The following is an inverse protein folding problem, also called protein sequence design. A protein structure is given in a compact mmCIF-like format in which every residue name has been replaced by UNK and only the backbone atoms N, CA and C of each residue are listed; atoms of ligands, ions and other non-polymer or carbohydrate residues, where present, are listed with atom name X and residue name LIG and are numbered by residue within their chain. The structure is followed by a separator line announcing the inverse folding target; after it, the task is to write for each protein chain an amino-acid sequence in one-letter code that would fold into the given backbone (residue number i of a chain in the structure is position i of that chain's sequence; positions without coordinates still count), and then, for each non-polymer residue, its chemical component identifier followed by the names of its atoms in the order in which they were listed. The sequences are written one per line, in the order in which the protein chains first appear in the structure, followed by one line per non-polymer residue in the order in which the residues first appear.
data_IF_872869549530
#
_entry.id   IF_872869549530
#
_cell.length_a   1.000
_cell.length_b   1.000
_cell.length_c   1.000
_cell.angle_alpha   90.00
_cell.angle_beta   90.00
_cell.angle_gamma   90.00
#
_symmetry.space_group_name_H-M   'P 1'
#
loop_
_entity.id
_entity.type
_entity.pdbx_description
1 polymer ?
#
# COMPACT_ATOMS: atom_id res chain seq x y z
N UNK A 1 0.68 20.49 1.11
CA UNK A 1 -0.29 20.04 1.39
C UNK A 1 -1.44 20.26 0.44
N UNK A 2 -2.03 21.32 -0.24
CA UNK A 2 -2.98 21.43 -1.13
C UNK A 2 -2.80 20.32 -2.24
N UNK A 3 -2.07 20.41 -2.67
CA UNK A 3 -1.46 19.21 -3.99
C UNK A 3 -1.95 17.73 -3.69
N UNK A 4 -1.24 17.42 -2.51
CA UNK A 4 -1.60 15.98 -2.03
C UNK A 4 -3.20 15.64 -1.76
N UNK A 5 -3.24 16.70 -0.73
CA UNK A 5 -4.70 16.28 -1.24
C UNK A 5 -5.92 16.75 -2.34
N UNK A 6 -5.48 17.94 -3.67
CA UNK A 6 -6.25 17.18 -4.56
C UNK A 6 -5.87 16.45 -5.67
N UNK A 7 -4.78 15.65 -5.69
CA UNK A 7 -4.35 14.02 -6.35
C UNK A 7 -4.77 12.96 -5.90
N UNK A 8 -4.91 13.24 -4.47
CA UNK A 8 -5.64 11.96 -3.50
C UNK A 8 -7.40 11.80 -3.74
N UNK A 9 -7.78 12.97 -3.31
CA UNK A 9 -9.30 13.03 -3.07
C UNK A 9 -9.83 12.95 -4.54
N UNK A 10 -9.32 13.19 -4.96
CA UNK A 10 -10.29 13.56 -6.88
C UNK A 10 -10.55 12.19 -7.66
N UNK A 11 -9.66 10.96 -7.30
CA UNK A 11 -9.82 9.74 -7.50
C UNK A 11 -11.06 8.99 -6.82
N UNK A 12 -11.07 9.40 -5.33
CA UNK A 12 -12.07 8.83 -4.60
C UNK A 12 -13.19 9.57 -4.98
N UNK A 13 -13.06 10.80 -4.97
CA UNK A 13 -15.07 11.35 -5.64
C UNK A 13 -15.00 10.97 -6.84
N UNK A 14 -14.61 10.10 -7.56
CA UNK A 14 -14.74 9.69 -9.43
C UNK A 14 -15.53 8.74 -9.37
N UNK A 15 -15.25 8.19 -7.95
CA UNK A 15 -15.95 6.27 -7.51
C UNK A 15 -17.84 6.39 -7.73
N UNK A 16 -17.97 7.71 -7.12
CA UNK A 16 -19.43 7.88 -7.02
C UNK A 16 -20.09 7.88 -8.43
N UNK A 17 -19.96 9.12 -9.16
CA UNK A 17 -20.40 9.37 -9.97
C UNK A 17 -20.10 8.08 -11.61
N UNK A 18 -18.96 7.49 -11.01
CA UNK A 18 -18.96 5.81 -11.77
C UNK A 18 -19.85 5.01 -11.32
N UNK A 19 -20.36 4.64 -10.18
CA UNK A 19 -21.14 3.85 -9.89
C UNK A 19 -22.58 4.22 -10.19
N UNK A 20 -23.24 5.43 -9.65
CA UNK A 20 -24.63 5.88 -9.95
C UNK A 20 -24.77 6.57 -11.37
N UNK A 21 -24.07 7.12 -12.37
CA UNK A 21 -24.05 7.18 -13.45
C UNK A 21 -23.87 6.27 -14.09
N UNK A 22 -22.88 5.89 -14.33
CA UNK A 22 -22.44 5.22 -15.04
C UNK A 22 -21.63 5.51 -16.81
N UNK A 23 -22.04 4.77 -17.85
CA UNK A 23 -21.48 5.73 -18.88
C UNK A 23 -19.96 5.79 -19.18
N UNK A 24 -19.84 6.91 -19.55
CA UNK A 24 -18.24 7.22 -19.04
C UNK A 24 -17.79 7.58 -18.10
N UNK A 25 -18.36 7.90 -17.25
CA UNK A 25 -17.81 7.82 -15.58
C UNK A 25 -17.48 6.85 -15.37
N UNK A 26 -18.00 5.68 -15.71
CA UNK A 26 -17.30 4.29 -14.86
C UNK A 26 -16.05 4.42 -15.28
N UNK A 27 -15.30 4.65 -16.17
CA UNK A 27 -14.04 4.42 -16.44
C UNK A 27 -13.11 5.23 -16.15
N UNK A 28 -13.63 6.61 -15.60
CA UNK A 28 -12.82 7.32 -14.83
C UNK A 28 -11.67 7.12 -14.10
N UNK A 29 -12.72 6.67 -12.83
CA UNK A 29 -11.21 6.03 -11.90
C UNK A 29 -10.32 5.15 -12.12
N UNK A 30 -10.36 4.51 -13.10
CA UNK A 30 -9.32 3.41 -14.04
C UNK A 30 -8.35 4.47 -15.14
N UNK A 31 -9.17 5.17 -15.44
CA UNK A 31 -8.28 6.31 -16.69
C UNK A 31 -7.02 7.39 -15.33
N UNK A 32 -7.81 7.23 -14.89
CA UNK A 32 -7.16 8.47 -13.51
C UNK A 32 -5.86 7.77 -13.30
N UNK A 33 -6.02 6.86 -12.13
CA UNK A 33 -5.07 5.66 -11.52
C UNK A 33 -4.09 5.40 -12.75
N UNK A 34 -4.47 5.20 -13.46
CA UNK A 34 -3.61 4.51 -15.15
C UNK A 34 -2.08 5.50 -15.71
N UNK A 35 -3.76 5.99 -17.04
CA UNK A 35 -3.05 6.82 -17.54
C UNK A 35 -2.87 7.87 -17.20
N UNK A 36 -3.66 9.15 -16.94
CA UNK A 36 -3.41 10.25 -16.35
C UNK A 36 -2.56 10.66 -15.34
N UNK A 37 -2.05 9.29 -14.15
CA UNK A 37 -0.58 9.00 -13.43
C UNK A 37 -0.01 9.22 -14.45
N UNK A 38 0.23 7.99 -14.96
CA UNK A 38 1.23 7.97 -15.81
C UNK A 38 1.79 9.18 -17.05
N UNK A 39 0.73 9.65 -17.41
CA UNK A 39 1.13 11.08 -18.61
C UNK A 39 1.41 12.14 -17.38
N UNK A 40 0.72 12.53 -16.44
CA UNK A 40 1.75 13.74 -15.62
C UNK A 40 2.77 13.30 -15.23
N UNK A 41 3.46 11.86 -14.44
CA UNK A 41 4.58 11.71 -14.27
C UNK A 41 5.77 11.59 -15.38
N UNK A 42 5.09 11.88 -16.58
CA UNK A 42 6.01 12.61 -17.49
C UNK A 42 6.03 13.59 -18.18
N UNK A 43 4.69 14.17 -17.85
CA UNK A 43 5.05 15.86 -17.80
C UNK A 43 5.48 16.84 -17.07
N UNK A 44 5.67 16.52 -15.76
CA UNK A 44 5.42 17.02 -14.23
C UNK A 44 7.23 16.82 -13.99
N UNK A 45 8.15 17.44 -13.97
CA UNK A 45 9.80 17.04 -13.51
C UNK A 45 9.70 16.29 -12.54
N UNK A 46 10.62 15.39 -12.34
CA UNK A 46 11.04 15.13 -11.10
C UNK A 46 11.25 15.90 -9.98
N UNK A 47 10.88 15.40 -9.05
CA UNK A 47 10.71 16.26 -8.06
C UNK A 47 11.65 15.53 -6.69
N UNK A 48 12.67 15.85 -6.61
CA UNK A 48 13.91 15.53 -5.47
C UNK A 48 14.17 16.58 -4.42
N UNK A 49 13.20 18.08 -4.51
CA UNK A 49 13.46 18.68 -3.59
C UNK A 49 12.56 18.04 -1.92
N UNK A 50 13.45 18.46 -1.11
CA UNK A 50 13.09 17.80 0.03
C UNK A 50 12.68 19.06 1.22
N UNK A 51 11.46 19.09 1.63
CA UNK A 51 11.18 19.86 2.62
C UNK A 51 12.25 20.19 3.95
N UNK A 52 12.39 21.20 4.80
CA UNK A 52 12.82 20.79 5.64
C UNK A 52 12.16 19.76 7.23
N UNK A 53 12.96 18.81 7.01
CA UNK A 53 13.14 17.34 8.01
C UNK A 53 12.41 17.25 9.52
N UNK A 54 12.42 18.69 9.85
CA UNK A 54 12.03 19.34 11.41
C UNK A 54 10.42 20.16 11.01
N UNK A 55 9.94 20.23 10.04
CA UNK A 55 9.00 21.14 9.69
C UNK A 55 7.63 20.22 10.20
N UNK A 56 7.05 21.39 10.88
CA UNK A 56 5.57 20.68 11.08
C UNK A 56 4.06 20.84 9.62
N UNK A 57 3.24 20.03 9.74
CA UNK A 57 2.66 19.76 8.70
C UNK A 57 0.97 19.84 9.50
N UNK A 58 0.29 20.46 10.19
CA UNK A 58 -0.78 20.11 10.93
C UNK A 58 -1.77 19.52 9.85
N UNK A 59 -1.73 19.83 8.91
CA UNK A 59 -2.97 19.48 7.35
C UNK A 59 -2.61 17.88 7.40
N UNK A 60 -1.40 17.78 7.43
CA UNK A 60 -0.94 15.98 6.87
C UNK A 60 -1.98 15.06 7.78
N UNK A 61 -2.27 15.17 9.09
CA UNK A 61 -2.86 14.07 9.61
C UNK A 61 -4.55 14.47 9.14
N UNK A 62 -4.94 15.55 9.38
CA UNK A 62 -6.28 16.39 8.86
C UNK A 62 -6.78 15.56 7.52
N UNK A 63 -5.63 15.21 6.67
CA UNK A 63 -5.78 15.06 4.85
C UNK A 63 -6.10 13.44 5.49
N UNK A 64 -4.70 12.34 5.97
CA UNK A 64 -4.54 11.05 6.15
C UNK A 64 -6.40 10.89 6.92
N UNK A 65 -6.78 11.10 8.01
CA UNK A 65 -8.19 10.95 8.69
C UNK A 65 -9.13 11.27 7.34
N UNK A 66 -9.12 11.66 6.71
CA UNK A 66 -9.84 12.19 5.72
C UNK A 66 -10.03 11.34 4.19
N UNK A 67 -9.20 10.63 4.30
CA UNK A 67 -8.49 9.96 3.13
C UNK A 67 -8.78 8.48 3.87
N UNK A 68 -8.45 8.11 5.44
CA UNK A 68 -9.14 7.11 6.11
C UNK A 68 -10.61 6.89 6.21
N UNK A 69 -11.54 8.21 5.92
CA UNK A 69 -12.93 8.01 5.89
C UNK A 69 -13.42 7.76 4.18
N UNK A 70 -12.39 8.55 3.45
CA UNK A 70 -13.20 8.33 1.97
C UNK A 70 -12.74 6.81 1.80
N UNK A 71 -12.09 5.66 2.22
CA UNK A 71 -11.61 4.50 1.90
C UNK A 71 -13.08 4.05 2.31
N UNK A 72 -13.76 4.07 3.40
CA UNK A 72 -14.67 2.89 3.91
C UNK A 72 -16.08 3.45 2.70
N UNK A 73 -16.08 5.13 2.20
CA UNK A 73 -17.22 5.20 1.37
C UNK A 73 -17.08 4.35 -0.24
N UNK A 74 -15.68 4.89 -0.43
CA UNK A 74 -15.21 4.44 -1.83
C UNK A 74 -15.48 2.75 -2.06
N UNK A 75 -15.21 2.06 -0.78
CA UNK A 75 -15.32 0.56 -0.95
C UNK A 75 -16.80 -0.06 -0.88
N UNK A 76 -17.62 0.62 -0.10
CA UNK A 76 -18.86 0.44 0.12
C UNK A 76 -19.30 0.73 -1.02
N UNK A 77 -19.52 1.82 -1.86
CA UNK A 77 -20.24 2.71 -3.28
C UNK A 77 -19.69 1.38 -4.41
N UNK A 78 -18.47 1.12 -4.41
CA UNK A 78 -17.52 -0.03 -4.98
C UNK A 78 -18.16 -0.95 -5.20
N UNK A 79 -18.23 -1.42 -4.12
CA UNK A 79 -18.82 -2.89 -4.05
C UNK A 79 -20.45 -2.83 -4.85
N UNK A 80 -21.16 -2.01 -4.05
CA UNK A 80 -22.33 -1.65 -4.66
C UNK A 80 -22.61 -1.50 -6.39
N UNK A 81 -21.95 -0.53 -6.85
CA UNK A 81 -21.76 0.14 -8.17
C UNK A 81 -21.62 -1.17 -9.05
N UNK A 82 -20.72 -2.31 -8.42
CA UNK A 82 -20.31 -3.50 -8.97
C UNK A 82 -21.24 -4.47 -8.88
N UNK A 83 -21.81 -5.17 -8.06
CA UNK A 83 -23.29 -6.02 -7.58
C UNK A 83 -24.29 -5.79 -7.40
N UNK A 84 -24.53 -4.62 -7.12
CA UNK A 84 -25.90 -3.88 -6.95
C UNK A 84 -26.73 -3.58 -8.16
N UNK A 85 -27.84 -3.33 -7.59
CA UNK A 85 -28.80 -2.50 -9.02
C UNK A 85 -28.27 -1.49 -9.46
N UNK A 86 -27.34 -1.02 -9.97
CA UNK A 86 -26.87 0.28 -10.35
C UNK A 86 -27.13 0.33 -11.96
N UNK A 87 -27.61 -0.63 -12.77
CA UNK A 87 -27.70 0.00 -14.12
C UNK A 87 -26.51 -0.53 -14.50
N UNK A 88 -25.38 -0.38 -14.46
CA UNK A 88 -24.33 -0.81 -14.86
C UNK A 88 -23.90 -1.67 -15.65
N UNK A 89 -23.74 -1.99 -17.17
CA UNK A 89 -23.27 -2.84 -17.61
C UNK A 89 -21.91 -3.80 -17.48
N UNK A 90 -21.45 -5.02 -18.24
CA UNK A 90 -20.15 -5.54 -17.57
C UNK A 90 -18.70 -4.88 -17.65
N UNK A 91 -18.67 -4.24 -18.80
CA UNK A 91 -17.38 -3.58 -18.75
C UNK A 91 -17.05 -2.41 -17.70
N UNK A 92 -18.51 -1.65 -17.82
CA UNK A 92 -18.04 -0.91 -16.68
C UNK A 92 -18.29 -0.93 -15.29
N UNK A 93 -19.13 -2.27 -14.77
CA UNK A 93 -18.70 -2.84 -13.80
C UNK A 93 -17.42 -3.34 -13.75
N UNK A 94 -16.50 -4.04 -14.30
CA UNK A 94 -15.25 -4.29 -14.49
C UNK A 94 -13.85 -2.89 -14.28
N UNK A 95 -14.26 -1.68 -14.85
CA UNK A 95 -14.10 -0.65 -15.00
C UNK A 95 -13.66 -0.11 -13.76
N UNK A 96 -14.86 0.16 -13.17
CA UNK A 96 -15.13 0.46 -11.82
C UNK A 96 -14.90 -0.27 -10.47
N UNK A 97 -14.63 -1.50 -10.84
CA UNK A 97 -13.74 -2.79 -10.15
C UNK A 97 -12.13 -2.37 -9.75
N UNK A 98 -11.87 -2.14 -11.12
CA UNK A 98 -10.77 -2.10 -11.64
C UNK A 98 -9.91 -1.09 -10.84
N UNK A 99 -10.59 0.32 -11.14
CA UNK A 99 -10.24 1.89 -10.66
C UNK A 99 -10.55 1.83 -8.60
N UNK A 100 -11.34 1.04 -8.52
CA UNK A 100 -11.31 1.00 -7.18
C UNK A 100 -10.64 0.23 -6.34
N UNK A 101 -9.49 -1.21 -7.15
CA UNK A 101 -9.04 -1.70 -6.47
C UNK A 101 -7.43 -1.13 -6.73
N UNK A 102 -7.29 -0.12 -7.40
CA UNK A 102 -6.01 0.69 -7.92
C UNK A 102 -6.32 1.89 -6.84
N UNK A 103 -7.49 2.36 -6.22
CA UNK A 103 -7.46 3.37 -5.32
C UNK A 103 -6.98 2.89 -4.26
N UNK A 104 -7.13 1.48 -3.92
CA UNK A 104 -7.00 0.91 -2.72
C UNK A 104 -4.96 0.72 -2.28
N UNK A 105 -4.89 -0.09 -3.70
CA UNK A 105 -3.30 -0.48 -3.46
C UNK A 105 -2.84 0.84 -3.72
N UNK A 106 -2.94 2.01 -4.29
CA UNK A 106 -2.12 3.12 -4.12
C UNK A 106 -2.22 4.40 -3.53
N UNK A 107 -3.87 4.54 -3.05
CA UNK A 107 -3.80 5.55 -2.00
C UNK A 107 -4.08 5.12 -0.41
N UNK A 108 -5.84 4.05 -0.09
CA UNK A 108 -5.72 3.85 0.25
C UNK A 108 -4.62 3.40 1.31
N UNK A 109 -3.63 2.20 0.87
CA UNK A 109 -2.36 1.71 1.35
C UNK A 109 -1.37 2.44 1.73
N UNK A 110 -0.88 3.49 1.13
CA UNK A 110 -0.10 4.28 1.50
C UNK A 110 -0.64 5.57 2.87
N UNK A 111 -1.91 5.56 2.83
CA UNK A 111 -2.84 6.24 3.56
C UNK A 111 -3.09 5.40 4.99
N UNK A 112 -3.01 4.20 5.01
CA UNK A 112 -3.10 3.34 6.01
C UNK A 112 -1.98 2.87 6.71
N UNK A 113 -0.69 2.97 5.53
CA UNK A 113 0.52 2.68 6.25
C UNK A 113 1.63 3.48 7.37
N UNK A 114 0.72 5.64 6.65
CA UNK A 114 0.94 6.20 7.49
C UNK A 114 -0.11 6.27 8.72
N UNK A 115 -1.19 5.73 8.79
CA UNK A 115 -2.02 6.21 10.27
C UNK A 115 -1.40 4.55 11.20
N UNK A 116 -1.07 3.86 10.65
CA UNK A 116 -0.27 2.31 11.86
C UNK A 116 1.00 3.21 12.26
N UNK A 117 1.55 3.92 12.02
CA UNK A 117 2.48 4.66 12.43
C UNK A 117 2.50 5.71 13.10
N UNK A 118 1.61 6.02 13.35
CA UNK A 118 1.22 7.30 14.29
C UNK A 118 1.18 6.83 15.91
N UNK A 119 1.03 7.87 16.64
CA UNK A 119 1.27 7.86 17.93
C UNK A 119 -0.53 7.81 18.07
N UNK A 120 -1.18 8.37 17.89
CA UNK A 120 -2.82 8.56 18.33
C UNK A 120 -3.24 7.23 17.98
N UNK A 121 -3.47 6.80 19.02
CA UNK A 121 -4.50 5.47 19.09
C UNK A 121 -5.66 5.48 18.34
N UNK A 122 -6.20 6.58 17.54
CA UNK A 122 -7.63 6.78 16.87
C UNK A 122 -6.91 6.27 15.28
N UNK A 123 -6.12 7.10 15.38
CA UNK A 123 -5.23 6.96 13.97
C UNK A 123 -5.21 5.64 13.44
N UNK A 124 -4.31 5.17 14.32
CA UNK A 124 -3.71 3.71 14.22
C UNK A 124 -5.00 2.36 13.98
N UNK A 125 -5.94 2.77 15.04
CA UNK A 125 -7.26 2.12 14.50
C UNK A 125 -7.91 2.15 13.46
N UNK A 126 -7.50 3.87 13.02
CA UNK A 126 -8.52 3.68 11.70
C UNK A 126 -7.66 2.88 10.42
N UNK A 127 -6.15 3.22 10.29
CA UNK A 127 -5.26 2.34 9.71
C UNK A 127 -5.58 0.98 9.29
N UNK A 128 -5.47 0.68 10.63
CA UNK A 128 -6.15 -1.26 10.72
C UNK A 128 -7.38 -1.45 10.72
N UNK A 129 -8.22 -1.23 10.75
CA UNK A 129 -9.39 -0.89 9.93
C UNK A 129 -9.59 -0.60 8.30
N UNK A 130 -9.03 0.07 8.15
CA UNK A 130 -8.24 -0.47 6.51
C UNK A 130 -8.07 -1.11 5.78
N UNK A 131 -6.74 -1.74 6.30
CA UNK A 131 -6.52 -2.95 6.14
C UNK A 131 -7.73 -4.37 6.19
N UNK A 132 -8.14 -4.26 7.06
CA UNK A 132 -8.67 -5.53 7.61
C UNK A 132 -10.20 -5.14 6.65
N UNK A 133 -10.35 -4.38 6.80
CA UNK A 133 -11.47 -4.19 5.21
C UNK A 133 -11.19 -4.87 3.95
N UNK A 134 -9.77 -5.00 3.89
CA UNK A 134 -9.45 -5.12 2.19
C UNK A 134 -8.84 -6.60 2.82
N UNK A 135 -9.15 -7.14 4.09
CA UNK A 135 -8.65 -8.63 4.24
C UNK A 135 -7.34 -8.92 4.15
N UNK A 136 -6.72 -7.79 4.66
CA UNK A 136 -4.80 -7.59 4.63
C UNK A 136 -4.78 -6.89 6.39
N UNK A 137 -5.54 -7.13 6.67
CA UNK A 137 -5.36 -6.84 8.79
C UNK A 137 -4.14 -7.78 9.18
N UNK A 138 -3.67 -8.16 8.59
CA UNK A 138 -1.78 -9.20 9.56
C UNK A 138 -0.87 -8.03 8.85
N UNK A 139 -1.25 -7.35 7.91
CA UNK A 139 0.24 -6.50 7.15
C UNK A 139 0.18 -6.03 7.91
N UNK A 140 -0.33 -4.88 9.31
CA UNK A 140 -0.24 -4.22 10.28
C UNK A 140 0.90 -4.49 11.55
N UNK A 141 0.45 -6.13 11.79
CA UNK A 141 1.51 -6.68 12.45
C UNK A 141 2.77 -7.10 11.84
N UNK A 142 2.80 -7.36 10.64
CA UNK A 142 3.63 -7.79 9.39
C UNK A 142 4.80 -7.05 9.68
N UNK A 143 4.15 -5.57 9.55
CA UNK A 143 4.61 -4.19 8.60
C UNK A 143 5.85 -4.29 10.05
N UNK A 144 5.19 -3.67 11.17
CA UNK A 144 5.43 -3.17 12.21
C UNK A 144 6.54 -4.11 13.38
N UNK A 145 6.37 -5.61 13.13
CA UNK A 145 6.51 -6.36 13.90
C UNK A 145 8.14 -7.17 13.34
N UNK A 146 8.14 -6.91 11.74
CA UNK A 146 8.82 -8.19 11.24
C UNK A 146 9.89 -6.83 10.37
N UNK A 147 8.49 -6.32 9.27
CA UNK A 147 9.55 -5.58 8.27
C UNK A 147 10.54 -4.43 8.17
N UNK A 148 9.64 -3.46 8.96
CA UNK A 148 11.17 -2.28 10.03
C UNK A 148 12.13 -3.12 10.62
N UNK A 149 11.86 -3.67 11.28
CA UNK A 149 12.90 -4.31 11.84
C UNK A 149 13.93 -5.24 11.33
N UNK A 150 13.62 -5.91 10.05
CA UNK A 150 14.36 -7.17 9.63
C UNK A 150 14.80 -6.67 7.79
N UNK A 151 13.94 -5.71 7.60
CA UNK A 151 13.90 -5.01 5.95
C UNK A 151 15.33 -5.70 5.83
N UNK A 152 15.87 -6.18 4.29
CA UNK A 152 16.89 -6.28 3.76
C UNK A 152 17.71 -8.09 4.12
N UNK A 153 17.38 -8.19 4.85
CA UNK A 153 17.66 -9.95 5.86
C UNK A 153 16.53 -10.95 5.69
N UNK A 154 17.47 -12.07 5.45
CA UNK A 154 16.27 -13.45 5.14
C UNK A 154 15.20 -13.44 6.67
N UNK A 155 15.19 -12.44 7.91
CA UNK A 155 14.30 -12.65 8.56
C UNK A 155 12.78 -11.85 8.10
N UNK A 156 13.15 -11.25 7.13
CA UNK A 156 11.98 -10.51 6.69
C UNK A 156 11.39 -11.12 5.57
N UNK A 157 10.15 -11.41 5.14
CA UNK A 157 9.33 -12.03 4.51
C UNK A 157 9.24 -11.08 2.93
N UNK A 158 9.19 -10.18 3.38
CA UNK A 158 8.77 -8.95 2.33
C UNK A 158 9.88 -8.46 1.61
N UNK A 159 11.11 -8.42 1.99
CA UNK A 159 12.20 -8.08 1.21
C UNK A 159 12.43 -9.86 0.10
N UNK A 160 12.16 -9.11 -0.90
CA UNK A 160 12.40 -10.26 -2.24
C UNK A 160 13.59 -10.33 -2.09
N UNK A 161 14.39 -11.78 -2.23
CA UNK A 161 15.97 -11.81 -2.95
C UNK A 161 15.56 -11.39 -4.45
N UNK A 162 17.31 -11.38 -5.23
CA UNK A 162 17.70 -11.64 -6.67
C UNK A 162 17.06 -12.30 -7.17
N UNK A 163 16.43 -12.17 -8.93
CA UNK A 163 16.01 -13.82 -9.09
C UNK A 163 14.73 -14.08 -8.85
N UNK A 164 14.01 -13.73 -7.97
CA UNK A 164 12.52 -14.36 -6.92
C UNK A 164 12.06 -13.31 -7.93
N UNK A 165 10.60 -14.07 -9.19
CA UNK A 165 9.67 -13.10 -9.21
C UNK A 165 8.47 -13.05 -8.33
N UNK A 166 7.59 -12.24 -8.78
CA UNK A 166 6.95 -11.50 -7.76
C UNK A 166 5.45 -12.53 -7.86
N UNK A 167 5.54 -13.57 -8.95
CA UNK A 167 4.45 -14.31 -8.06
C UNK A 167 4.73 -15.30 -6.76
N UNK A 168 6.03 -15.95 -7.76
CA UNK A 168 6.62 -16.79 -6.12
C UNK A 168 6.60 -15.62 -4.83
N UNK A 169 7.26 -14.67 -4.82
CA UNK A 169 7.16 -14.24 -3.59
C UNK A 169 5.67 -14.43 -3.63
N UNK A 170 4.82 -13.27 -3.84
CA UNK A 170 3.19 -13.29 -3.75
C UNK A 170 2.69 -14.66 -2.70
N UNK A 171 2.96 -15.95 -3.55
CA UNK A 171 2.23 -16.89 -2.61
C UNK A 171 3.17 -17.01 -1.44
N UNK A 172 4.41 -16.67 -1.25
CA UNK A 172 5.74 -16.82 -0.24
C UNK A 172 5.08 -16.29 1.33
N UNK A 173 4.99 -14.62 0.44
CA UNK A 173 4.91 -14.21 1.63
C UNK A 173 3.68 -13.63 1.81
N UNK A 174 2.49 -13.97 1.47
CA UNK A 174 0.96 -14.39 1.65
C UNK A 174 0.87 -15.25 3.08
N UNK A 175 1.38 -16.36 2.97
CA UNK A 175 1.35 -17.14 3.96
C UNK A 175 2.84 -16.68 5.03
N UNK A 176 3.81 -16.46 4.51
CA UNK A 176 4.98 -16.32 5.74
C UNK A 176 4.39 -15.18 6.67
N UNK A 177 4.27 -13.51 6.26
CA UNK A 177 3.88 -12.96 7.13
C UNK A 177 2.84 -12.88 8.07
N UNK A 178 1.47 -13.54 7.66
CA UNK A 178 0.55 -13.93 8.15
C UNK A 178 0.86 -14.72 9.38
N UNK A 179 1.37 -15.92 9.24
CA UNK A 179 1.96 -16.97 10.21
C UNK A 179 2.92 -16.05 11.27
N UNK A 180 3.80 -15.62 10.75
CA UNK A 180 5.13 -15.10 11.67
C UNK A 180 4.52 -14.40 12.19
N UNK A 181 3.71 -13.18 11.78
CA UNK A 181 2.78 -12.02 12.69
C UNK A 181 2.02 -12.06 13.64
N UNK A 182 0.94 -13.57 13.10
CA UNK A 182 0.24 -14.14 14.25
C UNK A 182 1.08 -15.37 15.55
N UNK A 183 2.21 -15.22 14.90
CA UNK A 183 3.16 -16.22 15.98
C UNK A 183 3.49 -15.00 17.06
N UNK A 184 4.39 -14.20 16.51
CA UNK A 184 4.67 -12.98 17.18
C UNK A 184 3.77 -11.92 18.22
N UNK A 185 2.27 -12.18 17.32
CA UNK A 185 1.57 -10.84 18.35
C UNK A 185 0.75 -12.72 19.33
N UNK A 186 1.12 -13.24 19.31
CA UNK A 186 0.60 -14.63 20.66
C UNK A 186 1.38 -14.40 21.35
N UNK A 187 3.12 -14.68 20.80
CA UNK A 187 4.25 -14.76 22.21
C UNK A 187 4.04 -12.74 22.82
N UNK A 188 3.80 -12.51 21.92
CA UNK A 188 3.49 -10.90 22.91
C UNK A 188 2.46 -10.53 24.00
N UNK A 189 1.15 -11.05 23.43
CA UNK A 189 -0.02 -11.45 24.21
C UNK A 189 0.02 -12.11 25.60
N UNK A 190 1.12 -13.20 24.87
CA UNK A 190 1.80 -14.32 26.65
C UNK A 190 2.46 -13.31 27.40
N UNK A 191 3.35 -12.83 27.15
CA UNK A 191 4.26 -12.32 27.48
C UNK A 191 3.85 -11.33 28.53
N UNK A 192 2.72 -10.33 27.96
CA UNK A 192 2.20 -9.07 28.49
C UNK A 192 0.60 -9.40 29.30
N UNK A 193 0.63 -11.24 29.28
CA UNK A 193 -0.47 -11.38 29.70
C UNK A 193 -1.78 -10.98 30.05
N UNK A 194 -2.37 -10.73 28.68
CA UNK A 194 -3.15 -9.98 27.66
C UNK A 194 -4.40 -11.13 27.46
N UNK A 195 -5.60 -10.95 28.18
CA UNK A 195 -6.55 -11.79 27.33
C UNK A 195 -6.43 -11.67 25.58
N UNK A 196 -7.14 -13.03 25.50
CA UNK A 196 -7.11 -13.27 23.89
C UNK A 196 -8.56 -12.27 23.10
N UNK A 197 -9.41 -11.54 23.98
CA UNK A 197 -10.16 -10.99 23.26
C UNK A 197 -8.97 -9.80 22.89
N UNK A 198 -8.36 -9.78 23.69
CA UNK A 198 -6.91 -8.12 23.05
C UNK A 198 -6.33 -8.52 21.95
N UNK A 199 -6.55 -9.73 21.33
CA UNK A 199 -5.30 -9.99 20.41
C UNK A 199 -5.42 -9.80 19.08
N UNK A 200 -4.53 -8.57 18.47
CA UNK A 200 -5.14 -8.34 17.46
C UNK A 200 -5.43 -8.89 15.52
N UNK A 201 -5.37 -10.20 16.17
CA UNK A 201 -5.83 -11.16 14.63
C UNK A 201 -7.55 -10.92 14.84
N UNK A 202 -7.82 -10.82 16.71
CA UNK A 202 -9.62 -11.34 16.24
C UNK A 202 -10.22 -10.13 16.07
N UNK A 203 -9.23 -8.47 15.45
CA UNK A 203 -10.22 -7.53 14.35
C UNK A 203 -9.61 -8.26 13.14
N UNK A 204 -8.78 -8.42 12.95
CA UNK A 204 -8.30 -8.87 11.58
C UNK A 204 -8.91 -9.74 10.77
N UNK A 205 -8.89 -10.41 11.93
CA UNK A 205 -9.97 -11.87 11.31
C UNK A 205 -11.57 -12.10 11.49
N UNK A 206 -11.95 -11.32 12.37
CA UNK A 206 -13.23 -11.09 12.88
C UNK A 206 -13.74 -10.03 12.28
N UNK A 207 -13.42 -8.48 12.24
CA UNK A 207 -13.60 -7.93 10.92
C UNK A 207 -13.43 -8.00 10.24
N UNK A 208 -12.71 -9.01 9.50
CA UNK A 208 -12.90 -8.70 8.12
C UNK A 208 -14.00 -9.77 8.09
N UNK A 209 -14.36 -11.05 8.25
CA UNK A 209 -15.42 -11.60 8.71
C UNK A 209 -16.91 -11.05 8.67
N UNK A 210 -16.70 -9.97 10.01
CA UNK A 210 -18.04 -9.17 9.39
C UNK A 210 -18.38 -8.24 8.72
N UNK A 211 -17.17 -7.75 7.37
CA UNK A 211 -17.35 -6.85 6.83
C UNK A 211 -18.13 -8.08 5.44
N UNK A 212 -17.33 -9.43 5.35
CA UNK A 212 -17.67 -10.03 4.34
C UNK A 212 -19.30 -10.31 4.45
N UNK A 213 -19.97 -10.98 5.89
CA UNK A 213 -21.20 -11.38 6.00
C UNK A 213 -22.08 -9.82 6.06
N UNK A 214 -21.94 -8.71 6.02
CA UNK A 214 -22.34 -7.38 5.95
C UNK A 214 -22.68 -7.40 4.42
N UNK A 215 -21.43 -7.63 3.39
CA UNK A 215 -21.23 -7.76 1.94
C UNK A 215 -22.94 -8.77 1.49
N UNK A 216 -22.67 -9.86 1.96
CA UNK A 216 -23.41 -11.08 2.13
C UNK A 216 -24.89 -10.72 2.47
N UNK A 217 -24.97 -10.24 3.15
CA UNK A 217 -26.50 -9.90 3.79
C UNK A 217 -26.86 -8.60 2.74
N UNK A 218 -26.15 -7.80 2.70
CA UNK A 218 -26.30 -6.57 1.56
C UNK A 218 -26.72 -6.89 0.24
N UNK A 219 -26.19 -7.81 -0.17
CA UNK A 219 -25.99 -8.07 -1.63
C UNK A 219 -25.51 -9.21 -2.58
N UNK A 220 -25.96 -10.30 -0.95
CA UNK A 220 -26.05 -12.02 -1.60
C UNK A 220 -24.60 -12.33 -1.99
N UNK A 221 -24.54 -13.24 -2.82
CA UNK A 221 -23.05 -13.88 -3.00
C UNK A 221 -22.40 -13.19 -4.54
N UNK A 222 -23.12 -12.22 -4.95
CA UNK A 222 -22.43 -11.48 -6.28
C UNK A 222 -21.61 -10.43 -5.26
N UNK A 223 -22.41 -9.97 -4.58
CA UNK A 223 -21.53 -9.13 -3.65
C UNK A 223 -20.70 -9.47 -2.80
N UNK A 224 -20.02 -10.39 -2.26
CA UNK A 224 -19.12 -10.81 -1.52
C UNK A 224 -18.10 -11.45 -3.17
N UNK A 225 -18.33 -11.84 -4.15
CA UNK A 225 -17.43 -11.87 -5.51
C UNK A 225 -16.97 -10.43 -5.63
N UNK A 226 -17.89 -9.48 -5.87
CA UNK A 226 -17.26 -8.71 -6.12
C UNK A 226 -15.88 -7.80 -5.34
N UNK A 227 -16.56 -7.77 -3.91
CA UNK A 227 -15.46 -7.64 -2.50
C UNK A 227 -14.25 -8.40 -2.48
N UNK A 228 -14.28 -9.35 -2.85
CA UNK A 228 -13.76 -10.26 -2.68
C UNK A 228 -12.47 -9.95 -4.24
N UNK A 229 -12.84 -9.83 -5.43
CA UNK A 229 -12.19 -9.17 -6.58
C UNK A 229 -11.16 -8.00 -6.53
N UNK A 230 -12.33 -6.46 -5.61
CA UNK A 230 -11.44 -5.54 -5.49
C UNK A 230 -10.65 -5.97 -4.68
N UNK A 231 -10.75 -6.56 -3.31
CA UNK A 231 -10.45 -6.77 -2.16
C UNK A 231 -8.50 -7.15 -2.55
N UNK A 232 -8.57 -8.63 -3.43
CA UNK A 232 -7.80 -9.63 -4.25
C UNK A 232 -6.92 -8.58 -5.02
N UNK A 233 -7.44 -7.49 -5.64
CA UNK A 233 -6.55 -6.36 -6.50
C UNK A 233 -5.67 -5.44 -5.70
N UNK A 234 -6.21 -5.42 -4.80
CA UNK A 234 -5.35 -4.34 -3.46
C UNK A 234 -4.51 -5.07 -2.48
N UNK A 235 -4.72 -6.32 -2.63
CA UNK A 235 -3.62 -7.28 -1.84
C UNK A 235 -2.05 -7.26 -2.37
N UNK A 236 -2.26 -7.35 -3.94
CA UNK A 236 -1.98 -7.72 -5.11
C UNK A 236 -1.15 -6.28 -5.27
N UNK A 237 -1.90 -5.10 -5.26
CA UNK A 237 -1.02 -4.25 -5.05
C UNK A 237 -0.20 -3.70 -3.47
N UNK A 238 -0.49 -4.07 -2.80
CA UNK A 238 0.56 -3.79 -1.25
C UNK A 238 2.01 -4.77 -1.34
N UNK A 239 1.57 -5.90 -1.88
CA UNK A 239 2.26 -7.07 -2.00
C UNK A 239 3.33 -6.35 -3.36
N UNK A 240 2.73 -5.79 -4.28
CA UNK A 240 3.62 -5.23 -5.27
C UNK A 240 4.30 -4.07 -5.02
N UNK A 241 4.42 -3.06 -3.57
CA UNK A 241 4.96 -2.19 -3.68
C UNK A 241 6.16 -2.64 -2.56
N UNK A 242 6.02 -3.49 -1.82
CA UNK A 242 6.57 -4.03 -1.06
C UNK A 242 7.95 -5.15 -1.73
N UNK A 243 7.07 -5.78 -2.76
CA UNK A 243 8.32 -6.30 -4.16
C UNK A 243 8.94 -5.39 -4.41
N UNK A 244 8.44 -4.59 -5.17
CA UNK A 244 9.19 -3.57 -5.82
C UNK A 244 9.82 -2.89 -5.55
N UNK A 245 9.96 -2.02 -4.07
CA UNK A 245 11.06 -1.32 -3.09
C UNK A 245 12.15 -2.24 -2.41
N UNK A 246 11.76 -3.77 -2.39
CA UNK A 246 12.89 -4.25 -2.07
C UNK A 246 13.33 -5.16 -2.46
N UNK A 247 13.28 -5.39 -4.04
CA UNK A 247 14.11 -6.24 -4.36
C UNK A 247 15.42 -6.17 -4.65
N UNK A 248 15.87 -7.29 -4.37
CA UNK A 248 17.25 -7.57 -4.33
C UNK A 248 18.55 -6.79 -3.41
N UNK A 249 18.10 -6.13 -2.47
CA UNK A 249 18.47 -5.35 -1.37
C UNK A 249 19.03 -5.94 -0.11
N UNK A 250 20.26 -6.05 0.61
CA UNK A 250 20.60 -6.77 1.69
C UNK A 250 21.19 -6.12 2.22
N UNK A 251 20.99 -5.98 3.86
CA UNK A 251 21.87 -5.68 4.74
C UNK A 251 23.18 -6.70 4.48
N UNK A 252 24.48 -5.80 5.08
CA UNK A 252 25.55 -6.40 5.21
C UNK A 252 25.66 -6.87 6.09
N UNK A 253 26.65 -8.20 6.54
CA UNK A 253 27.07 -8.45 7.83
C UNK A 253 28.29 -8.06 8.32
N UNK A 254 28.58 -7.21 9.33
CA UNK A 254 29.34 -6.83 10.09
C UNK A 254 30.42 -7.61 10.40
N UNK A 255 31.84 -7.31 10.69
CA UNK A 255 32.88 -8.42 11.34
C UNK A 255 32.71 -8.88 12.38
N UNK A 256 31.49 -8.11 13.45
CA UNK A 256 30.66 -9.04 14.69
C UNK A 256 29.55 -9.58 14.09
N UNK A 257 29.45 -9.93 13.16
CA UNK A 257 28.50 -11.10 12.95
C UNK A 257 26.89 -10.36 12.59
N UNK A 258 26.88 -8.98 13.19
CA UNK A 258 25.77 -8.34 13.27
C UNK A 258 25.44 -7.86 11.67
N UNK A 259 24.07 -7.99 11.42
CA UNK A 259 23.68 -6.73 9.97
C UNK A 259 24.17 -5.57 10.50
N UNK A 260 24.27 -4.61 9.84
CA UNK A 260 24.04 -3.37 9.58
C UNK A 260 22.89 -3.29 9.96
N UNK A 261 23.42 -1.59 10.50
CA UNK A 261 21.58 -0.85 10.91
C UNK A 261 20.77 -0.59 9.16
N UNK A 262 19.35 -0.85 9.53
CA UNK A 262 19.03 -0.43 8.24
C UNK A 262 18.97 1.04 7.70
N UNK A 263 19.82 1.87 6.29
CA UNK A 263 20.33 2.74 6.32
C UNK A 263 19.53 3.22 4.80
N UNK A 264 20.03 4.03 4.34
CA UNK A 264 19.35 5.12 3.09
C UNK A 264 19.48 4.06 1.74
N UNK A 265 20.25 2.78 1.75
CA UNK A 265 20.79 1.97 0.41
C UNK A 265 19.85 0.73 0.45
N UNK A 266 19.04 0.66 1.52
CA UNK A 266 17.93 -0.78 1.89
C UNK A 266 16.50 -0.94 0.90
N UNK A 267 16.52 0.77 0.68
CA UNK A 267 14.76 0.69 -0.28
C UNK A 267 15.04 1.40 -1.58
N UNK A 268 14.51 1.01 -2.62
CA UNK A 268 14.50 1.50 -3.67
C UNK A 268 13.13 2.67 -3.99
N UNK A 269 13.79 4.00 -4.38
CA UNK A 269 12.95 5.15 -4.09
C UNK A 269 12.54 5.73 -5.68
N UNK A 270 11.54 6.42 -5.77
CA UNK A 270 11.50 7.06 -6.93
C UNK A 270 10.96 8.70 -7.05
N UNK A 271 11.62 9.71 -7.97
CA UNK A 271 11.54 10.89 -7.83
C UNK A 271 9.98 11.40 -8.54
N UNK A 272 9.08 10.38 -9.56
CA UNK A 272 8.39 10.99 -9.93
C UNK A 272 7.00 11.59 -8.99
N UNK A 273 6.86 13.14 -9.53
CA UNK A 273 6.34 14.14 -8.68
C UNK A 273 4.75 13.77 -8.42
N UNK A 274 4.07 13.18 -9.48
CA UNK A 274 2.47 13.33 -9.47
C UNK A 274 2.20 12.07 -8.60
N UNK A 275 2.94 11.13 -8.56
CA UNK A 275 2.53 9.23 -8.44
C UNK A 275 2.90 9.33 -6.89
N UNK A 276 4.08 10.24 -6.27
CA UNK A 276 4.50 10.79 -5.08
C UNK A 276 4.00 11.35 -4.38
N UNK A 277 2.58 12.23 -4.87
CA UNK A 277 1.56 13.04 -3.87
C UNK A 277 0.92 11.94 -4.17
N UNK A 278 0.32 11.54 -4.78
CA UNK A 278 -1.11 10.50 -5.23
C UNK A 278 -0.63 9.14 -4.25
N UNK A 279 0.35 8.99 -4.09
CA UNK A 279 1.08 7.67 -2.58
C UNK A 279 1.26 8.61 -1.85
N UNK A 280 0.97 9.70 -1.27
CA UNK A 280 1.28 10.68 0.26
C UNK A 280 2.87 10.14 0.16
N UNK A 281 3.85 10.50 -0.46
CA UNK A 281 4.84 10.27 -0.45
C UNK A 281 5.99 8.53 -0.23
N UNK A 282 5.30 7.76 -0.50
CA UNK A 282 5.22 6.17 0.25
C UNK A 282 7.03 6.04 -0.90
N UNK A 283 7.09 6.44 -1.99
CA UNK A 283 7.75 6.32 -3.10
C UNK A 283 9.60 7.08 -2.62
N UNK A 284 9.08 7.81 -1.37
CA UNK A 284 10.81 8.47 -0.59
C UNK A 284 10.94 6.67 0.28
N UNK A 285 10.68 5.92 0.17
CA UNK A 285 10.93 4.45 0.83
C UNK A 285 12.31 4.35 1.77
N UNK A 286 13.40 4.82 1.25
CA UNK A 286 14.51 4.78 2.17
C UNK A 286 14.26 5.86 3.09
N UNK A 287 14.31 7.06 3.25
CA UNK A 287 13.79 7.60 4.31
C UNK A 287 12.99 7.15 5.64
N UNK A 288 11.60 6.90 4.86
CA UNK A 288 10.74 6.35 5.77
C UNK A 288 11.08 4.96 6.50
N UNK A 289 11.96 4.11 5.70
CA UNK A 289 12.71 3.16 6.73
C UNK A 289 13.41 3.64 7.98
N UNK A 290 14.22 4.53 7.55
CA UNK A 290 15.53 4.91 8.54
C UNK A 290 14.96 6.22 9.24
N UNK A 291 13.76 6.87 8.91
CA UNK A 291 13.16 7.88 9.74
C UNK A 291 11.42 8.01 10.17
N UNK A 292 11.09 6.62 10.65
CA UNK A 292 9.69 5.89 10.65
C UNK A 292 8.56 7.00 11.79
N UNK A 293 9.15 8.31 12.17
CA UNK A 293 8.96 9.30 12.98
C UNK A 293 8.14 10.37 12.27
N UNK A 294 8.78 10.26 10.86
CA UNK A 294 9.09 11.70 10.16
C UNK A 294 7.80 11.24 9.33
N UNK A 295 6.99 12.52 9.26
CA UNK A 295 5.86 13.00 8.44
C UNK A 295 5.82 12.86 6.83
N UNK A 296 4.86 12.42 6.26
CA UNK A 296 5.09 11.88 4.78
C UNK A 296 5.67 13.33 4.17
N UNK A 297 5.05 14.33 4.17
CA UNK A 297 5.51 15.58 3.44
C UNK A 297 6.63 15.81 3.40
N UNK A 298 7.68 15.58 5.18
CA UNK A 298 9.04 15.68 5.24
C UNK A 298 9.52 14.52 5.15
N UNK A 299 9.26 13.69 3.98
CA UNK A 299 10.27 12.63 3.86
C UNK A 299 11.11 12.97 3.10
N UNK A 300 12.81 12.64 3.34
CA UNK A 300 13.87 13.01 2.41
C UNK A 300 14.08 11.88 1.07
N UNK A 301 14.57 12.84 0.10
CA UNK A 301 15.10 11.89 -1.20
C UNK A 301 16.44 12.40 -1.55
N UNK A 302 17.55 11.70 -1.37
CA UNK A 302 19.08 11.92 -1.88
C UNK A 302 19.32 10.88 -2.84
N UNK A 303 19.21 11.04 -4.37
CA UNK A 303 19.48 10.81 -5.10
C UNK A 303 20.77 9.82 -5.23
N UNK A 304 21.79 10.61 -4.78
CA UNK A 304 23.36 10.29 -4.60
C UNK A 304 23.67 9.46 -3.43
N UNK A 305 22.55 9.23 -2.57
CA UNK A 305 22.61 7.83 -1.63
C UNK A 305 21.60 6.48 -1.41
N UNK A 306 20.28 7.09 -2.28
CA UNK A 306 19.36 6.22 -2.20
C UNK A 306 19.16 5.66 -3.46
N UNK A 307 19.16 4.21 -3.54
CA UNK A 307 19.06 3.72 -4.83
C UNK A 307 17.29 4.36 -5.37
N UNK A 308 17.94 4.59 -6.66
CA UNK A 308 16.41 5.20 -7.39
C UNK A 308 16.14 3.64 -8.68
N UNK A 309 14.36 3.83 -8.79
CA UNK A 309 13.71 2.80 -9.73
C UNK A 309 14.29 3.86 -11.16
N UNK A 310 14.44 2.93 -12.44
CA UNK A 310 14.15 3.36 -13.49
C UNK A 310 13.20 3.91 -14.33
N UNK A 311 12.06 3.76 -13.49
CA UNK A 311 10.62 4.57 -13.73
C UNK A 311 9.58 4.80 -12.16
N UNK A 312 8.89 5.41 -12.57
CA UNK A 312 7.58 5.50 -12.05
C UNK A 312 7.27 4.54 -10.99
N UNK A 313 6.98 4.63 -9.96
CA UNK A 313 6.87 2.95 -8.99
C UNK A 313 5.22 2.27 -9.52
N UNK A 314 4.44 2.83 -9.79
CA UNK A 314 3.02 2.10 -10.70
C UNK A 314 3.83 1.74 -11.70
N UNK A 315 4.19 2.23 -12.86
CA UNK A 315 4.97 1.26 -14.12
C UNK A 315 6.08 0.46 -13.96
N UNK A 316 7.00 0.57 -12.44
CA UNK A 316 7.41 -0.62 -12.02
C UNK A 316 6.77 -1.43 -11.85
N UNK A 317 5.52 -1.35 -11.11
CA UNK A 317 4.76 -2.67 -10.40
C UNK A 317 3.87 -3.38 -11.57
N UNK A 318 3.76 -2.50 -13.02
CA UNK A 318 3.65 -3.31 -14.28
C UNK A 318 4.57 -4.12 -15.08
N UNK A 319 6.04 -3.69 -14.74
CA UNK A 319 7.10 -4.41 -15.19
C UNK A 319 7.44 -5.73 -14.50
N UNK A 320 7.48 -5.60 -13.57
CA UNK A 320 7.43 -6.68 -12.41
C UNK A 320 6.38 -7.86 -12.91
N UNK A 321 5.52 -7.53 -13.17
CA UNK A 321 4.43 -8.77 -13.78
C UNK A 321 5.18 -9.54 -15.11
N UNK A 322 5.55 -8.84 -15.80
CA UNK A 322 6.77 -9.91 -16.26
C UNK A 322 8.35 -9.88 -15.97
N UNK A 323 8.04 -11.19 -15.54
CA UNK A 323 10.19 -11.62 -15.05
C UNK A 323 10.96 -11.30 -15.45
N UNK A 324 10.85 -11.68 -17.51
CA UNK A 324 11.85 -11.70 -18.06
C UNK A 324 11.95 -10.22 -18.16
N UNK A 325 10.82 -9.07 -17.95
CA UNK A 325 11.83 -7.70 -18.54
C UNK A 325 12.28 -7.48 -16.93
N UNK A 326 11.59 -7.26 -15.68
CA UNK A 326 12.04 -7.50 -14.41
C UNK A 326 13.04 -7.46 -14.02
N UNK A 327 14.20 -8.95 -14.32
CA UNK A 327 15.28 -9.41 -14.22
C UNK A 327 16.06 -8.95 -15.10
N UNK A 328 15.68 -8.28 -16.84
CA UNK A 328 16.19 -7.68 -16.53
C UNK A 328 16.56 -6.31 -17.02
N UNK A 329 15.61 -5.72 -16.26
CA UNK A 329 16.00 -4.30 -15.53
C UNK A 329 16.60 -4.38 -14.39
N UNK A 330 16.15 -5.04 -13.47
CA UNK A 330 16.72 -5.00 -11.88
C UNK A 330 17.36 -5.55 -11.74
N UNK A 331 17.71 -6.82 -11.74
CA UNK A 331 19.24 -7.62 -11.42
C UNK A 331 20.44 -6.65 -11.75
N UNK A 332 20.71 -5.72 -13.08
CA UNK A 332 21.91 -5.61 -13.32
C UNK A 332 22.10 -3.95 -12.25
N UNK A 333 20.74 -3.09 -11.65
CA UNK A 333 21.05 -2.58 -11.11
C UNK A 333 21.27 -2.94 -9.13
N UNK A 334 20.60 -4.17 -8.95
CA UNK A 334 21.22 -4.86 -7.55
C UNK A 334 22.20 -5.04 -7.53
N UNK A 335 23.27 -5.12 -8.97
CA UNK A 335 25.04 -5.76 -8.90
C UNK A 335 25.96 -4.41 -8.92
N UNK A 336 25.05 -3.20 -8.81
CA UNK A 336 25.78 -1.67 -8.86
C UNK A 336 25.93 -0.87 -7.50
#
# INVERSE_FOLDING_TARGET
MLIFALITILPCLLVGPAAFAGGAWAFWPVIYMTLLVTVMDRLIAANTDNADPEAEFPASEALLIGLGLAHFCVLATAIWGVAGPSGLNLAERVALGAGAGLIFGQISHPVAHELIHKQTPVMRWQGQWMYTTLLAGHHVSAHLLIHHIHVGSDKDPNSAPRGENFYRYMARVTRQSFLTAMTLETQRSIRAEKPITRHPFILYIGGGLATLIAVCMALGGIGVLAFLSIALHAQIQILMSDYVQHYGLRRARLANGRLEPVGPHHSWNAPDAFSSFLMVNAPRHSDHHVSTHRDYPALQLDPEEMPMLPYPLPIMGVIALVPKLWFGLMNPLCDA
#
